data_IF_237364583260
#
_entry.id   IF_237364583260
#
_cell.length_a   1.000
_cell.length_b   1.000
_cell.length_c   1.000
_cell.angle_alpha   90.00
_cell.angle_beta   90.00
_cell.angle_gamma   90.00
#
_symmetry.space_group_name_H-M   'P 1'
#
loop_
_entity.id
_entity.type
_entity.pdbx_description
1 polymer ?
#
# COMPACT_ATOMS: atom_id res chain seq x y z
N UNK A 1 9.11 3.33 15.65
CA UNK A 1 11.16 2.54 15.34
C UNK A 1 11.08 2.53 14.45
N UNK A 2 9.90 1.84 13.16
CA UNK A 2 10.68 1.30 12.43
C UNK A 2 10.37 2.08 10.83
N UNK A 3 9.75 3.03 11.18
CA UNK A 3 10.16 4.57 10.12
C UNK A 3 10.98 5.07 9.88
N UNK A 4 12.25 5.14 11.43
CA UNK A 4 13.42 6.10 11.42
C UNK A 4 14.60 4.79 10.42
N UNK A 5 14.56 3.30 10.98
CA UNK A 5 15.32 2.56 10.58
C UNK A 5 15.01 2.22 8.92
N UNK A 6 13.25 2.49 8.69
CA UNK A 6 13.25 2.57 6.68
C UNK A 6 14.08 3.23 6.25
N UNK A 7 14.13 4.30 6.33
CA UNK A 7 15.00 5.33 5.60
C UNK A 7 16.37 5.41 5.78
N UNK A 8 16.97 5.02 6.58
CA UNK A 8 18.18 4.59 7.05
C UNK A 8 18.30 3.35 5.83
N UNK A 9 17.79 2.16 5.76
CA UNK A 9 17.84 1.03 4.99
C UNK A 9 18.02 1.76 3.26
N UNK A 10 16.84 1.96 3.11
CA UNK A 10 16.78 3.11 2.03
C UNK A 10 18.03 3.54 1.13
N UNK A 11 18.18 4.84 1.94
CA UNK A 11 19.92 4.96 1.57
C UNK A 11 21.19 4.09 1.48
N UNK A 12 21.16 3.09 2.56
CA UNK A 12 22.14 2.10 2.20
C UNK A 12 21.97 0.98 1.20
N UNK A 13 20.72 1.22 0.38
CA UNK A 13 20.17 0.08 -0.51
C UNK A 13 21.06 1.16 -1.70
N UNK A 14 20.71 2.52 -1.81
CA UNK A 14 21.10 3.28 -3.39
C UNK A 14 22.75 3.13 -3.01
N UNK A 15 23.28 3.28 -1.59
CA UNK A 15 25.08 2.90 -2.06
C UNK A 15 25.81 1.71 -2.40
N UNK A 16 24.91 0.92 -1.78
CA UNK A 16 25.05 -0.62 -2.14
C UNK A 16 24.48 -0.99 -3.53
N UNK A 17 23.90 -0.69 -3.99
CA UNK A 17 23.06 -0.87 -5.76
C UNK A 17 24.19 0.18 -6.53
N UNK A 18 24.69 1.27 -6.17
CA UNK A 18 25.86 2.30 -7.16
C UNK A 18 27.44 1.29 -6.74
N UNK A 19 27.87 0.90 -5.79
CA UNK A 19 28.91 0.19 -5.92
C UNK A 19 29.28 -1.28 -6.05
N UNK A 20 27.58 -2.36 -6.22
CA UNK A 20 27.66 -3.58 -6.53
C UNK A 20 26.21 -4.10 -7.78
N UNK A 21 26.72 -3.74 -8.78
CA UNK A 21 25.66 -4.07 -10.20
C UNK A 21 24.62 -4.79 -9.31
N UNK A 22 24.80 -6.18 -8.82
CA UNK A 22 24.26 -7.57 -8.34
C UNK A 22 23.37 -6.73 -7.56
N UNK A 23 23.44 -6.25 -6.61
CA UNK A 23 22.33 -5.17 -5.83
C UNK A 23 20.87 -5.32 -6.30
N UNK A 24 21.09 -4.44 -7.48
CA UNK A 24 19.63 -4.33 -8.51
C UNK A 24 18.85 -5.47 -8.39
N UNK A 25 19.38 -7.17 -8.67
CA UNK A 25 18.51 -7.91 -8.87
C UNK A 25 18.30 -8.68 -7.26
N UNK A 26 18.80 -8.55 -6.11
CA UNK A 26 18.62 -8.75 -5.12
C UNK A 26 17.72 -7.79 -4.73
N UNK A 27 17.44 -6.75 -5.01
CA UNK A 27 16.22 -5.80 -4.47
C UNK A 27 14.90 -5.94 -5.10
N UNK A 28 15.11 -5.87 -6.61
CA UNK A 28 14.30 -6.36 -7.30
C UNK A 28 13.36 -7.56 -7.08
N UNK A 29 14.27 -8.58 -6.63
CA UNK A 29 13.71 -10.06 -5.95
C UNK A 29 12.52 -9.77 -4.76
N UNK A 30 13.49 -8.88 -3.49
CA UNK A 30 12.96 -8.92 -2.62
C UNK A 30 11.48 -8.37 -2.67
N UNK A 31 11.29 -7.11 -3.81
CA UNK A 31 9.74 -6.59 -4.17
C UNK A 31 9.20 -7.81 -4.17
N UNK A 32 9.62 -8.53 -5.12
CA UNK A 32 8.48 -9.36 -5.86
C UNK A 32 7.95 -10.23 -4.80
N UNK A 33 8.67 -11.00 -3.97
CA UNK A 33 8.39 -11.16 -2.60
C UNK A 33 7.97 -10.70 -2.01
N UNK A 34 7.67 -9.22 -2.04
CA UNK A 34 7.02 -8.24 -0.63
C UNK A 34 5.40 -8.21 -1.44
N UNK A 35 5.24 -8.57 -2.43
CA UNK A 35 4.35 -8.43 -3.18
C UNK A 35 3.40 -9.41 -3.10
N UNK A 36 3.87 -11.25 -3.14
CA UNK A 36 3.28 -11.87 -2.77
C UNK A 36 2.52 -11.84 -1.54
N UNK A 37 3.13 -11.13 -0.33
CA UNK A 37 1.94 -11.07 0.61
C UNK A 37 0.81 -10.15 0.55
N UNK A 38 0.75 -9.92 -0.76
CA UNK A 38 -0.83 -9.55 -1.19
C UNK A 38 -1.48 -10.03 -1.58
N UNK A 39 -1.45 -11.41 -1.95
CA UNK A 39 -2.02 -12.59 -3.28
C UNK A 39 -2.92 -13.09 -2.06
N UNK A 40 -2.64 -13.75 -0.81
CA UNK A 40 -3.36 -14.55 -0.53
C UNK A 40 -3.51 -14.46 0.94
N UNK A 41 -4.13 -12.98 1.12
CA UNK A 41 -4.82 -12.15 2.91
C UNK A 41 -6.02 -13.09 3.22
N UNK A 42 -5.66 -13.54 4.01
CA UNK A 42 -6.34 -14.54 4.93
C UNK A 42 -6.81 -13.43 5.85
N UNK A 43 -8.47 -13.50 6.93
CA UNK A 43 -8.52 -12.39 8.08
C UNK A 43 -9.45 -13.57 8.31
N UNK A 44 -9.82 -13.54 10.18
CA UNK A 44 -10.04 -14.42 11.05
C UNK A 44 -10.64 -13.50 12.62
N UNK A 45 -11.63 -13.70 12.57
CA UNK A 45 -12.26 -13.27 14.16
C UNK A 45 -11.37 -13.73 14.83
N UNK A 46 -11.18 -12.63 16.25
CA UNK A 46 -10.48 -13.13 17.34
C UNK A 46 -11.14 -14.18 18.11
N UNK A 47 -12.76 -14.44 17.91
CA UNK A 47 -13.07 -14.98 18.75
C UNK A 47 -13.76 -16.42 17.80
N UNK A 48 -13.17 -16.76 16.30
CA UNK A 48 -13.11 -18.03 15.94
C UNK A 48 -11.12 -18.37 16.05
N UNK A 49 -10.44 -17.71 15.97
CA UNK A 49 -9.15 -18.58 16.16
C UNK A 49 -7.95 -17.26 16.73
N UNK A 50 -7.88 -17.36 17.80
CA UNK A 50 -7.26 -16.04 18.41
C UNK A 50 -5.64 -15.84 17.87
N UNK A 51 -4.79 -17.13 17.91
CA UNK A 51 -3.76 -17.48 17.40
C UNK A 51 -3.47 -16.47 15.97
N UNK A 52 -4.51 -17.31 15.09
CA UNK A 52 -4.12 -17.09 13.44
C UNK A 52 -4.81 -15.36 13.65
N UNK A 53 -5.49 -14.86 14.07
CA UNK A 53 -5.88 -13.36 14.10
C UNK A 53 -4.42 -12.55 14.99
N UNK A 54 -3.34 -13.01 15.61
CA UNK A 54 -2.19 -12.12 15.62
C UNK A 54 -1.55 -13.07 14.65
N UNK A 55 -1.66 -13.46 14.19
CA UNK A 55 -0.69 -13.79 12.96
C UNK A 55 -0.92 -12.88 11.10
N UNK A 56 -2.20 -13.16 11.48
CA UNK A 56 -2.86 -11.89 10.56
C UNK A 56 -2.40 -10.32 10.58
N UNK A 57 -2.38 -10.01 11.91
CA UNK A 57 -2.38 -8.53 12.37
C UNK A 57 -0.89 -8.59 12.30
N UNK A 58 0.03 -9.30 12.62
CA UNK A 58 1.68 -9.60 12.38
C UNK A 58 1.73 -9.27 10.70
N UNK A 59 1.40 -10.09 9.86
CA UNK A 59 1.17 -9.97 8.32
C UNK A 59 0.79 -8.43 7.85
N UNK A 60 -0.02 -7.56 8.30
CA UNK A 60 -1.18 -6.49 8.03
C UNK A 60 0.44 -5.66 8.19
N UNK A 61 0.80 -5.65 9.50
CA UNK A 61 1.86 -4.74 10.10
C UNK A 61 3.08 -5.02 8.78
N UNK A 62 3.73 -6.09 8.51
CA UNK A 62 4.70 -6.43 7.33
C UNK A 62 4.53 -5.52 6.51
N UNK A 63 3.30 -5.17 6.02
CA UNK A 63 2.75 -4.71 4.95
C UNK A 63 2.81 -3.44 4.66
N UNK A 64 2.46 -2.80 5.89
CA UNK A 64 2.32 -1.65 6.32
C UNK A 64 3.93 -0.95 6.09
N UNK A 65 5.09 -1.60 6.70
CA UNK A 65 6.38 -1.52 7.27
C UNK A 65 6.88 -1.58 5.76
N UNK A 66 7.07 -2.59 5.00
CA UNK A 66 7.24 -2.72 3.56
C UNK A 66 6.45 -1.90 2.56
N UNK A 67 5.43 -1.64 2.30
CA UNK A 67 4.93 -0.57 1.58
C UNK A 67 5.51 0.93 2.53
N UNK A 68 6.22 1.28 3.60
CA UNK A 68 6.76 2.61 3.99
C UNK A 68 8.18 2.59 3.29
N UNK A 69 8.83 1.31 3.76
CA UNK A 69 9.86 0.80 2.97
C UNK A 69 10.37 1.25 1.22
N UNK A 70 9.31 0.61 0.68
CA UNK A 70 9.40 1.21 -1.23
C UNK A 70 8.77 2.68 -0.94
N UNK A 71 8.12 3.52 -0.62
CA UNK A 71 8.16 4.87 -0.56
C UNK A 71 10.13 5.12 -0.60
N UNK A 72 10.37 4.87 0.78
CA UNK A 72 11.81 5.43 1.01
C UNK A 72 12.71 4.88 0.14
N UNK A 73 12.99 3.65 -0.63
CA UNK A 73 13.86 3.25 -1.87
C UNK A 73 13.35 4.54 -2.96
N UNK A 74 12.13 4.87 -3.08
CA UNK A 74 11.73 5.47 -3.84
C UNK A 74 12.31 6.97 -4.37
N UNK A 75 12.33 7.23 -2.77
CA UNK A 75 12.88 8.60 -2.41
C UNK A 75 14.47 8.60 -2.95
N UNK A 76 14.89 7.46 -2.26
CA UNK A 76 16.45 7.74 -2.37
C UNK A 76 16.73 6.92 -4.23
N UNK A 77 15.83 6.73 -5.03
CA UNK A 77 16.32 6.52 -6.32
C UNK A 77 16.89 4.90 -6.58
N UNK A 78 16.39 4.27 -5.55
CA UNK A 78 16.36 2.99 -5.89
C UNK A 78 15.41 1.78 -6.32
N UNK A 79 13.97 2.32 -6.33
CA UNK A 79 12.86 2.20 -6.87
C UNK A 79 12.36 3.63 -7.82
N UNK A 80 11.93 3.28 -9.23
CA UNK A 80 11.34 3.83 -9.76
C UNK A 80 9.86 4.64 -9.61
N UNK A 81 9.53 6.15 -9.29
CA UNK A 81 7.88 6.64 -9.27
C UNK A 81 7.08 5.68 -9.96
N UNK A 82 7.17 5.10 -11.49
CA UNK A 82 6.68 4.26 -12.20
C UNK A 82 6.04 2.86 -11.89
N UNK A 83 7.03 2.02 -10.49
CA UNK A 83 7.17 1.23 -10.05
C UNK A 83 5.91 1.47 -8.73
N UNK A 84 6.11 2.48 -8.52
CA UNK A 84 5.32 2.56 -7.26
C UNK A 84 3.70 3.19 -7.42
N UNK A 85 3.72 3.67 -8.11
CA UNK A 85 2.58 3.92 -9.43
C UNK A 85 1.17 2.47 -9.87
N UNK A 86 2.06 1.79 -10.19
CA UNK A 86 1.52 0.20 -10.68
C UNK A 86 0.97 -0.51 -9.16
N UNK A 87 2.18 -0.32 -8.44
CA UNK A 87 1.88 -1.23 -6.75
C UNK A 87 0.29 -0.41 -6.57
N UNK A 88 0.01 0.72 -6.49
CA UNK A 88 -0.77 1.55 -6.35
C UNK A 88 -1.94 1.62 -6.97
N UNK A 89 -1.74 1.40 -8.52
CA UNK A 89 -3.49 0.03 -9.33
C UNK A 89 -3.57 -0.94 -9.19
N UNK A 90 -2.44 -1.46 -8.59
CA UNK A 90 -2.75 -2.59 -8.73
C UNK A 90 -3.84 -2.95 -6.92
N UNK A 91 -3.22 -2.71 -5.78
CA UNK A 91 -3.74 -2.58 -4.85
C UNK A 91 -5.53 -1.90 -4.99
N UNK A 92 -5.58 -0.51 -5.66
CA UNK A 92 -6.66 0.24 -6.21
C UNK A 92 -7.76 -0.54 -6.77
N UNK A 93 -7.40 -1.28 -7.95
CA UNK A 93 -7.96 -2.62 -8.87
C UNK A 93 -9.20 -3.43 -7.49
N UNK A 94 -7.83 -4.11 -6.25
CA UNK A 94 -8.55 -5.46 -5.93
C UNK A 94 -9.68 -4.57 -4.85
N UNK A 95 -9.53 -3.28 -4.62
CA UNK A 95 -10.75 -2.52 -3.86
C UNK A 95 -11.93 -2.46 -4.36
N UNK A 96 -11.35 -1.98 -5.81
CA UNK A 96 -12.84 -1.80 -6.95
C UNK A 96 -13.16 -3.41 -7.42
N UNK A 97 -12.39 -4.12 -7.52
CA UNK A 97 -13.46 -5.26 -7.66
C UNK A 97 -13.64 -5.85 -6.50
N UNK A 98 -13.02 -5.98 -5.29
CA UNK A 98 -14.29 -6.28 -4.38
C UNK A 98 -15.32 -5.40 -3.94
N UNK A 99 -15.30 -4.63 -4.07
CA UNK A 99 -16.63 -3.39 -3.19
C UNK A 99 -17.83 -3.72 -3.01
N UNK A 100 -18.38 -4.92 -3.64
CA UNK A 100 -19.94 -5.02 -3.86
C UNK A 100 -19.70 -6.28 -2.77
N UNK A 101 -18.65 -7.14 -2.28
CA UNK A 101 -18.49 -8.55 -1.50
C UNK A 101 -18.02 -8.26 -0.27
N UNK A 102 -19.01 -8.35 0.64
CA UNK A 102 -18.85 -8.58 2.32
C UNK A 102 -17.95 -8.99 2.55
N UNK A 103 -17.66 -10.68 2.01
CA UNK A 103 -16.44 -10.86 2.34
C UNK A 103 -15.07 -10.43 2.11
N UNK A 104 -15.26 -9.48 1.26
CA UNK A 104 -13.61 -8.67 0.73
C UNK A 104 -13.39 -7.37 2.21
N UNK A 105 -14.28 -7.44 2.76
CA UNK A 105 -14.47 -6.21 3.76
C UNK A 105 -13.27 -5.71 4.39
N UNK A 106 -12.69 -7.31 5.19
CA UNK A 106 -11.05 -6.67 6.31
C UNK A 106 -10.13 -6.60 4.95
N UNK A 107 -10.17 -7.31 3.88
CA UNK A 107 -9.11 -7.27 2.82
C UNK A 107 -8.80 -5.56 2.50
N UNK A 108 -10.25 -5.43 1.87
CA UNK A 108 -10.04 -3.93 1.42
C UNK A 108 -9.72 -3.12 2.57
N UNK A 109 -9.94 -3.24 3.80
CA UNK A 109 -9.89 -2.36 4.72
C UNK A 109 -8.19 -1.88 4.84
N UNK A 110 -6.97 -3.57 4.90
CA UNK A 110 -5.54 -3.67 4.81
C UNK A 110 -5.39 -2.84 3.36
N UNK A 111 -5.88 -3.37 2.28
CA UNK A 111 -5.55 -2.82 1.26
C UNK A 111 -5.73 -0.52 1.11
N UNK A 112 -6.46 -0.16 2.11
CA UNK A 112 -6.60 0.89 2.27
C UNK A 112 -6.01 1.64 3.03
N UNK A 113 -5.58 0.63 3.95
CA UNK A 113 -4.38 1.42 4.98
C UNK A 113 -2.58 1.42 4.20
N UNK A 114 -2.87 -0.04 3.21
CA UNK A 114 -1.31 0.20 2.44
C UNK A 114 -1.66 1.48 1.31
N UNK A 115 -2.47 1.65 0.75
CA UNK A 115 -2.67 3.03 -0.04
C UNK A 115 -2.48 4.21 0.78
N UNK A 116 -3.06 4.18 1.98
CA UNK A 116 -3.11 5.46 2.78
C UNK A 116 -1.53 5.45 2.88
N UNK A 117 -0.53 4.53 3.59
CA UNK A 117 0.79 4.35 3.15
C UNK A 117 2.13 5.39 2.40
N UNK A 118 1.47 4.56 0.81
CA UNK A 118 2.19 4.62 -0.21
C UNK A 118 1.40 6.28 -0.60
N UNK A 119 0.52 6.81 -0.38
CA UNK A 119 -0.01 8.31 -1.06
C UNK A 119 0.58 9.07 -0.18
N UNK A 120 0.58 9.21 1.56
CA UNK A 120 1.03 10.16 1.97
C UNK A 120 2.00 10.04 2.37
N UNK A 121 3.07 8.99 2.59
CA UNK A 121 4.31 9.09 2.11
C UNK A 121 5.41 9.65 0.87
N UNK A 122 4.68 9.59 -0.16
CA UNK A 122 5.44 9.99 -1.59
C UNK A 122 4.98 11.70 -1.38
N UNK A 123 6.10 11.98 -2.15
CA UNK A 123 6.15 13.60 -2.18
C UNK A 123 4.60 13.91 -3.07
N UNK A 124 4.07 14.70 -2.93
CA UNK A 124 3.03 14.70 -3.76
C UNK A 124 3.11 15.51 -5.20
N UNK A 125 4.28 16.71 -4.75
CA UNK A 125 4.63 17.57 -6.32
C UNK A 125 5.20 16.49 -7.15
N UNK A 126 5.63 15.41 -6.87
CA UNK A 126 5.96 14.41 -7.42
C UNK A 126 4.92 13.49 -8.15
N UNK A 127 4.22 13.20 -7.03
CA UNK A 127 3.26 12.10 -7.56
C UNK A 127 2.30 12.48 -8.65
N UNK A 128 1.64 13.86 -8.24
CA UNK A 128 0.79 14.40 -8.77
C UNK A 128 1.13 15.41 -10.54
N UNK A 129 1.79 15.07 -10.97
CA UNK A 129 2.94 15.28 -12.13
C UNK A 129 2.90 13.96 -12.91
N UNK A 130 2.69 12.55 -12.46
CA UNK A 130 2.65 11.27 -13.16
C UNK A 130 1.70 11.78 -14.07
N UNK A 131 1.87 10.59 -14.85
CA UNK A 131 0.36 10.59 -16.14
C UNK A 131 -0.95 9.79 -15.64
N UNK A 132 -0.36 9.11 -14.35
CA UNK A 132 -1.66 8.13 -13.95
C UNK A 132 -2.37 8.99 -12.93
N UNK A 133 -1.66 10.21 -12.55
CA UNK A 133 -2.34 10.57 -11.26
C UNK A 133 -3.73 10.88 -11.00
N UNK A 134 -4.31 11.01 -12.26
CA UNK A 134 -6.10 11.58 -12.53
C UNK A 134 -6.82 10.38 -12.09
N UNK A 135 -6.09 9.15 -12.92
CA UNK A 135 -6.59 8.11 -12.71
C UNK A 135 -6.34 6.87 -11.02
N UNK A 136 -6.02 7.20 -10.25
CA UNK A 136 -5.44 7.03 -9.45
C UNK A 136 -6.63 8.56 -8.15
N UNK A 137 -6.41 9.48 -8.28
CA UNK A 137 -7.18 10.69 -8.11
C UNK A 137 -8.76 10.34 -7.60
N UNK A 138 -9.09 10.22 -9.21
CA UNK A 138 -10.59 9.39 -10.02
C UNK A 138 -10.98 7.83 -8.66
N UNK A 139 -10.12 7.20 -8.73
CA UNK A 139 -10.82 6.04 -7.95
C UNK A 139 -10.77 6.28 -6.06
N UNK A 140 -10.07 7.20 -5.71
CA UNK A 140 -10.36 7.78 -4.68
C UNK A 140 -11.05 8.19 -4.01
N UNK A 141 -11.67 8.96 -5.31
CA UNK A 141 -13.12 10.00 -4.92
C UNK A 141 -14.03 9.42 -5.29
N UNK A 142 -14.30 8.15 -5.34
CA UNK A 142 -14.77 7.28 -5.79
C UNK A 142 -15.61 6.12 -4.83
N UNK A 143 -14.03 5.69 -4.11
CA UNK A 143 -14.47 5.29 -2.77
C UNK A 143 -14.85 5.95 -2.13
N UNK A 144 -14.55 7.44 -2.04
CA UNK A 144 -15.19 8.52 -0.69
C UNK A 144 -16.53 8.35 -0.84
N UNK A 145 -17.05 8.65 -1.92
CA UNK A 145 -18.36 8.58 -2.40
C UNK A 145 -19.36 7.62 -2.30
N UNK A 146 -18.55 6.54 -2.14
CA UNK A 146 -19.57 5.10 -2.04
C UNK A 146 -20.70 5.12 -1.52
N UNK A 147 -21.77 4.56 -1.33
CA UNK A 147 -22.66 4.20 -0.74
C UNK A 147 -22.45 2.74 0.26
N UNK A 148 -22.06 2.87 1.35
CA UNK A 148 -21.97 1.55 2.12
C UNK A 148 -22.65 0.41 1.95
N UNK A 149 -24.33 0.96 2.07
CA UNK A 149 -25.25 0.12 1.96
C UNK A 149 -25.39 -0.69 0.56
N UNK A 150 -25.09 -0.40 -0.35
CA UNK A 150 -24.69 -0.79 -1.87
C UNK A 150 -23.57 -1.47 -2.48
N UNK A 151 -22.56 -1.41 -1.52
CA UNK A 151 -20.76 -1.63 -1.70
C UNK A 151 -20.99 -2.40 -0.18
N UNK A 152 -21.14 -3.47 -0.30
CA UNK A 152 -21.11 -4.03 1.15
C UNK A 152 -19.61 -4.71 1.85
N UNK A 153 -18.97 -4.28 0.83
CA UNK A 153 -17.02 -4.32 0.90
C UNK A 153 -16.24 -3.75 1.54
N UNK A 154 -16.87 -2.09 1.33
CA UNK A 154 -16.30 -0.64 1.48
C UNK A 154 -16.95 -0.08 3.10
N UNK A 155 -16.24 -0.81 3.80
CA UNK A 155 -16.65 0.12 5.53
C UNK A 155 -16.54 1.25 5.79
N UNK A 156 -17.17 1.85 6.53
CA UNK A 156 -16.87 3.46 7.14
C UNK A 156 -15.34 3.72 7.25
N UNK A 157 -14.92 2.67 7.76
CA UNK A 157 -13.39 2.87 8.03
C UNK A 157 -12.73 3.02 6.95
N UNK A 158 -12.58 2.38 5.59
CA UNK A 158 -12.19 2.45 4.75
C UNK A 158 -12.73 3.42 3.56
N UNK A 159 -13.59 3.96 4.13
CA UNK A 159 -14.08 5.51 3.33
C UNK A 159 -13.47 7.02 4.55
N UNK A 160 -13.05 6.62 5.70
CA UNK A 160 -12.65 7.56 6.28
C UNK A 160 -10.96 7.47 5.85
N UNK A 161 -10.57 6.36 5.54
CA UNK A 161 -9.03 6.38 5.05
C UNK A 161 -8.86 7.34 3.95
N UNK A 162 -9.96 7.00 2.70
CA UNK A 162 -9.71 7.51 1.44
C UNK A 162 -10.22 9.36 1.67
N UNK A 163 -10.74 9.56 2.52
CA UNK A 163 -10.58 11.63 2.73
C UNK A 163 -9.80 11.67 3.69
N UNK A 164 -9.19 10.71 4.43
CA UNK A 164 -7.64 11.26 5.06
C UNK A 164 -6.71 11.24 3.89
N UNK A 165 -6.55 10.26 3.15
CA UNK A 165 -5.77 10.73 1.67
C UNK A 165 -6.01 11.75 1.10
N UNK A 166 -7.28 12.02 0.30
CA UNK A 166 -7.94 13.12 -0.14
C UNK A 166 -7.05 14.38 0.18
N UNK A 167 -7.32 14.92 1.66
CA UNK A 167 -6.83 15.76 2.41
C UNK A 167 -5.55 16.06 2.66
N UNK A 168 -4.75 15.31 2.36
CA UNK A 168 -3.13 14.93 2.25
C UNK A 168 -2.72 15.47 0.75
N UNK A 169 -4.01 15.51 -0.11
CA UNK A 169 -3.24 15.48 -1.52
C UNK A 169 -3.56 16.90 -2.15
N UNK A 170 -3.92 18.06 -1.36
CA UNK A 170 -4.36 19.32 -1.69
C UNK A 170 -3.11 20.28 -1.79
#
# INVERSE_FOLDING_TARGET
SNKFNSEIYAKLCNELKRKYDFMSSIILHNIEEFMKLFENMEFVSPEDDYDKFCETNILNEKRRSMSLFLCNLCKNEVVTLDSIVEYIHTLQSRVMNGMNDEKCKPEIEELCENLYVFLTNMDFKILSKHPDWNSIYEKLVCIKNTNAQENAGISHKSKFKHMDILDKCK
#
